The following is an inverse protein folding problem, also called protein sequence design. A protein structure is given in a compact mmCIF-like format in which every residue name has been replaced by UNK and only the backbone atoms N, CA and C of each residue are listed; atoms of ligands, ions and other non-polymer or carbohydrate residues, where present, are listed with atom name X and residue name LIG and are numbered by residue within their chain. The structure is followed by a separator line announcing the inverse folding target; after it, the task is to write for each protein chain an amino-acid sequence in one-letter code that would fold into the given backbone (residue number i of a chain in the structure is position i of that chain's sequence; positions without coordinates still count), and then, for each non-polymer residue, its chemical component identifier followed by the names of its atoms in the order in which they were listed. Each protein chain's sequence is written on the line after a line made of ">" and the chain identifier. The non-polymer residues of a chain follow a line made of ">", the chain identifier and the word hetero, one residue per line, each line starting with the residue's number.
data_IF_650252155089
#
_entry.id   IF_650252155089
#
_cell.length_a   1.000
_cell.length_b   1.000
_cell.length_c   1.000
_cell.angle_alpha   90.00
_cell.angle_beta   90.00
_cell.angle_gamma   90.00
#
_symmetry.space_group_name_H-M   'P 1'
#
loop_
_entity.id
_entity.type
_entity.pdbx_description
1 polymer ?
#
# COMPACT_ATOMS: atom_id res chain seq x y z
N UNK A 1 7.96 0.75 -17.65
CA UNK A 1 7.32 -0.31 -16.43
C UNK A 1 6.12 -0.19 -17.58
N UNK A 2 5.03 -1.69 -17.72
CA UNK A 2 4.04 -1.35 -18.07
C UNK A 2 3.14 -2.45 -17.82
N UNK A 3 1.70 -2.48 -16.89
CA UNK A 3 0.90 -3.44 -16.37
C UNK A 3 -0.37 -2.57 -16.92
N UNK A 4 -1.46 -4.15 -16.73
CA UNK A 4 -3.06 -4.13 -16.52
C UNK A 4 -3.38 -4.76 -15.04
N UNK A 5 -4.15 -3.44 -14.85
CA UNK A 5 -4.58 -4.72 -13.43
C UNK A 5 -6.47 -4.07 -13.54
N UNK A 6 -7.15 -4.86 -12.71
CA UNK A 6 -8.52 -4.58 -12.54
C UNK A 6 -8.95 -3.49 -11.79
N UNK A 7 -9.55 -2.13 -11.80
CA UNK A 7 -9.45 -0.67 -11.09
C UNK A 7 -10.39 -1.79 -9.47
N UNK A 8 -11.66 -2.32 -9.78
CA UNK A 8 -11.59 -2.33 -8.46
C UNK A 8 -10.96 -3.61 -7.36
N UNK A 9 -9.97 -4.36 -8.14
CA UNK A 9 -9.26 -4.95 -7.97
C UNK A 9 -8.45 -4.42 -6.75
N UNK A 10 -7.68 -3.31 -7.52
CA UNK A 10 -6.64 -2.33 -6.91
C UNK A 10 -7.13 -1.89 -5.87
N UNK A 11 -8.09 -1.36 -6.31
CA UNK A 11 -8.74 -0.03 -5.05
C UNK A 11 -9.16 -0.49 -3.90
N UNK A 12 -9.37 -1.79 -3.47
CA UNK A 12 -10.11 -3.11 -2.43
C UNK A 12 -8.75 -3.35 -1.61
N UNK A 13 -7.87 -3.82 -2.55
CA UNK A 13 -6.44 -4.08 -1.95
C UNK A 13 -5.71 -2.66 -1.60
N UNK A 14 -6.11 -1.73 -2.05
CA UNK A 14 -5.20 -0.48 -1.41
C UNK A 14 -5.93 -0.28 -0.14
N UNK A 15 -7.15 -0.15 -0.33
CA UNK A 15 -8.12 0.44 0.98
C UNK A 15 -7.76 -0.26 2.11
N UNK A 16 -7.26 -1.65 2.41
CA UNK A 16 -6.66 -2.34 3.26
C UNK A 16 -5.37 -2.09 3.79
N UNK A 17 -4.46 -1.09 2.87
CA UNK A 17 -3.05 -0.94 3.74
C UNK A 17 -3.33 0.76 3.60
N UNK A 18 -4.05 1.03 3.29
CA UNK A 18 -4.36 2.96 3.57
C UNK A 18 -3.77 3.57 4.85
N UNK A 19 -4.04 2.74 5.51
CA UNK A 19 -4.46 2.99 7.09
C UNK A 19 -3.54 3.54 8.01
N UNK A 20 -2.20 2.59 7.07
CA UNK A 20 -0.85 2.97 7.60
C UNK A 20 -0.17 4.50 6.91
N UNK A 21 -1.31 5.15 5.85
CA UNK A 21 -0.28 6.03 5.26
C UNK A 21 -0.79 7.30 6.17
N UNK A 22 0.01 7.57 6.97
CA UNK A 22 0.04 9.10 7.71
C UNK A 22 0.02 10.68 6.94
N UNK A 23 -1.12 11.73 6.29
CA UNK A 23 -0.52 12.91 5.63
C UNK A 23 0.25 14.10 6.97
N UNK A 24 0.72 13.48 8.12
CA UNK A 24 1.48 14.48 8.86
C UNK A 24 3.10 14.19 8.94
N UNK A 25 3.59 13.39 8.22
CA UNK A 25 4.73 12.55 8.20
C UNK A 25 5.89 13.17 8.37
N UNK A 26 7.06 13.22 8.49
CA UNK A 26 8.50 14.06 8.47
C UNK A 26 9.12 14.28 6.96
N UNK A 27 8.83 12.43 6.62
CA UNK A 27 9.70 11.88 5.25
C UNK A 27 7.98 12.35 4.55
N UNK A 28 8.08 12.92 3.22
CA UNK A 28 7.05 12.79 1.99
C UNK A 28 6.64 11.89 1.80
N UNK A 29 7.75 10.57 0.85
CA UNK A 29 7.52 9.26 0.54
C UNK A 29 7.14 8.25 1.24
N UNK A 30 6.96 8.41 2.75
CA UNK A 30 5.96 7.74 3.55
C UNK A 30 3.95 7.89 2.95
N UNK A 31 3.75 9.09 2.38
CA UNK A 31 2.62 9.38 1.74
C UNK A 31 2.30 8.66 0.55
N UNK A 32 3.09 8.21 0.20
CA UNK A 32 3.39 7.18 -1.03
C UNK A 32 2.97 5.58 -1.11
N UNK A 33 2.59 4.96 -1.80
CA UNK A 33 2.47 3.85 -1.74
C UNK A 33 3.78 3.13 -2.97
N UNK A 34 4.49 2.12 -2.21
CA UNK A 34 5.65 1.30 -3.12
C UNK A 34 4.97 0.08 -4.46
N UNK A 35 4.75 0.89 -5.68
CA UNK A 35 4.26 -0.45 -6.62
C UNK A 35 5.48 -1.34 -6.94
N UNK A 36 6.18 -2.39 -6.71
CA UNK A 36 6.68 -3.64 -7.15
C UNK A 36 5.93 -4.65 -8.34
N UNK A 37 6.43 -4.48 -9.31
CA UNK A 37 6.07 -5.45 -10.53
C UNK A 37 7.38 -6.43 -10.92
N UNK A 38 6.53 -7.42 -10.85
CA UNK A 38 7.67 -8.60 -10.85
C UNK A 38 6.24 -10.11 -11.44
N UNK A 39 6.77 -10.31 -12.56
CA UNK A 39 6.48 -11.33 -13.33
C UNK A 39 4.89 -11.80 -12.93
N UNK A 40 4.39 -11.24 -13.44
CA UNK A 40 2.66 -10.75 -13.74
C UNK A 40 2.42 -10.66 -11.98
N UNK A 41 2.95 -10.35 -11.25
CA UNK A 41 2.34 -9.77 -9.77
C UNK A 41 2.73 -8.18 -9.78
N UNK A 42 1.35 -7.82 -8.89
CA UNK A 42 1.80 -6.35 -8.34
C UNK A 42 2.14 -6.44 -6.78
N UNK A 43 3.41 -6.37 -5.99
CA UNK A 43 3.31 -5.88 -4.91
C UNK A 43 2.66 -4.86 -4.21
N UNK A 44 2.13 -4.19 -3.31
CA UNK A 44 2.19 -2.98 -2.93
C UNK A 44 2.62 -2.73 -1.48
N UNK A 45 3.29 -1.89 -1.08
CA UNK A 45 3.62 -1.34 0.37
C UNK A 45 3.32 -0.25 0.81
N UNK A 46 3.11 0.02 1.93
CA UNK A 46 2.54 1.53 2.86
C UNK A 46 3.43 1.14 4.17
N UNK A 47 4.21 2.03 4.63
CA UNK A 47 4.81 2.50 5.74
C UNK A 47 4.62 3.66 6.21
N UNK A 48 4.77 3.81 7.97
CA UNK A 48 4.81 4.70 8.69
C UNK A 48 6.04 4.66 9.19
N UNK A 49 7.10 3.60 8.96
CA UNK A 49 8.21 3.58 9.45
C UNK A 49 8.55 2.28 10.65
N UNK A 50 7.19 2.14 11.71
CA UNK A 50 6.79 1.08 12.43
C UNK A 50 6.20 0.20 12.03
N UNK A 51 5.02 0.46 10.80
CA UNK A 51 4.36 -0.43 10.77
C UNK A 51 4.33 -0.98 8.91
N UNK A 52 4.82 -1.81 8.44
CA UNK A 52 4.69 -1.99 7.13
C UNK A 52 3.47 -3.39 6.59
N UNK A 53 3.14 -2.69 5.71
CA UNK A 53 1.58 -3.16 4.93
C UNK A 53 2.00 -3.65 3.87
N UNK A 54 1.69 -4.91 3.49
CA UNK A 54 1.95 -5.71 2.45
C UNK A 54 0.97 -5.98 1.55
N UNK A 55 -0.01 -6.14 0.28
CA UNK A 55 -0.67 -7.26 -0.37
C UNK A 55 -0.12 -7.15 -1.51
N UNK A 56 -0.36 -8.21 -2.16
CA UNK A 56 -0.17 -8.86 -3.68
C UNK A 56 -1.54 -8.95 -4.82
N UNK A 57 -1.54 -8.83 -6.15
CA UNK A 57 -2.30 -8.70 -7.08
C UNK A 57 -1.75 -9.10 -8.12
N UNK A 58 -2.32 -10.39 -9.02
CA UNK A 58 -1.98 -10.90 -9.86
C UNK A 58 -2.65 -9.90 -10.95
N UNK A 59 -1.50 -9.88 -12.20
CA UNK A 59 -1.67 -8.59 -13.04
C UNK A 59 -1.09 -9.31 -14.39
N UNK A 60 -1.11 -7.99 -15.60
CA UNK A 60 -0.55 -8.91 -16.79
C UNK A 60 0.81 -7.27 -17.16
N UNK A 61 1.40 -7.83 -16.98
CA UNK A 61 2.56 -7.35 -16.83
C UNK A 61 3.69 -7.36 -17.78
N UNK A 62 4.80 -7.01 -18.96
CA UNK A 62 5.46 -6.65 -20.01
C UNK A 62 6.60 -6.76 -19.34
N UNK A 63 6.87 -5.60 -17.75
CA UNK A 63 8.16 -5.34 -17.83
C UNK A 63 8.28 -4.92 -16.56
N UNK A 64 9.14 -5.83 -15.47
CA UNK A 64 9.32 -5.19 -14.21
C UNK A 64 9.66 -4.13 -14.09
N UNK A 65 9.44 -3.92 -12.47
CA UNK A 65 10.08 -2.14 -11.99
C UNK A 65 9.26 -1.72 -11.10
N UNK A 66 10.07 -0.47 -10.09
CA UNK A 66 9.19 -0.05 -9.05
C UNK A 66 8.68 1.38 -9.40
N UNK A 67 8.42 1.74 -8.73
CA UNK A 67 7.87 3.13 -8.25
C UNK A 67 6.60 3.32 -7.49
N UNK A 68 7.00 4.99 -6.85
CA UNK A 68 6.41 5.64 -5.35
C UNK A 68 5.05 6.00 -6.32
N UNK A 69 3.94 6.07 -5.94
CA UNK A 69 2.78 6.38 -6.36
C UNK A 69 2.45 6.93 -5.24
N UNK A 70 1.33 8.37 -4.98
CA UNK A 70 0.81 9.07 -4.21
C UNK A 70 -0.09 8.43 -3.66
N UNK A 71 -0.66 8.16 -2.66
CA UNK A 71 -1.68 7.55 -2.64
C UNK A 71 -3.22 8.19 -2.37
N UNK A 72 -3.08 9.10 -2.17
CA UNK A 72 -4.42 9.96 -2.04
C UNK A 72 -4.71 10.06 -3.48
N UNK A 73 -3.84 10.80 -3.97
CA UNK A 73 -4.65 10.76 -5.50
C UNK A 73 -4.67 10.14 -6.18
N UNK A 74 -3.93 8.41 -5.72
CA UNK A 74 -4.51 7.05 -6.70
C UNK A 74 -5.60 7.01 -6.04
N UNK A 75 -6.36 6.83 -4.72
CA UNK A 75 -7.13 6.33 -3.97
C UNK A 75 -8.19 7.01 -4.84
N UNK A 76 -8.34 8.45 -4.72
CA UNK A 76 -9.27 9.39 -5.06
C UNK A 76 -10.25 9.02 -6.50
N UNK A 77 -8.89 8.84 -7.59
CA UNK A 77 -9.03 8.55 -8.73
C UNK A 77 -9.36 7.54 -8.97
N UNK A 78 -9.45 6.18 -8.20
CA UNK A 78 -9.78 4.75 -8.16
C UNK A 78 -10.90 4.80 -8.25
N UNK A 79 -11.34 5.79 -6.97
CA UNK A 79 -13.07 5.71 -6.63
C UNK A 79 -13.81 6.00 -7.40
N UNK A 80 -13.63 7.04 -8.87
CA UNK A 80 -14.00 7.58 -9.24
C UNK A 80 -14.06 6.66 -10.56
N UNK A 81 -13.31 5.31 -10.53
CA UNK A 81 -13.61 5.04 -11.94
C UNK A 81 -14.31 3.96 -11.61
N UNK A 82 -15.37 3.29 -12.89
CA UNK A 82 -16.16 2.26 -13.17
C UNK A 82 -15.09 1.05 -13.05
N UNK A 83 -15.71 -0.13 -12.80
CA UNK A 83 -14.71 -1.33 -12.50
C UNK A 83 -14.66 -2.24 -14.37
N UNK A 84 -13.09 -1.74 -14.30
CA UNK A 84 -12.46 -2.17 -15.81
C UNK A 84 -10.47 -2.32 -15.70
N UNK A 85 -10.66 -2.93 -16.79
CA UNK A 85 -9.09 -3.23 -16.50
C UNK A 85 -8.61 -1.47 -16.94
N UNK A 86 -7.38 -1.30 -15.86
CA UNK A 86 -6.76 -0.43 -16.18
C UNK A 86 -5.12 -0.36 -16.09
N UNK A 87 -4.65 0.16 -17.41
CA UNK A 87 -3.33 0.37 -17.72
C UNK A 87 -2.29 1.33 -17.46
N UNK A 88 -1.88 0.84 -16.87
CA UNK A 88 -0.43 1.85 -16.37
C UNK A 88 0.61 1.65 -17.10
N UNK A 89 0.85 2.88 -17.50
CA UNK A 89 2.40 3.25 -17.94
C UNK A 89 3.57 3.92 -17.71
N UNK A 90 4.30 3.67 -16.92
CA UNK A 90 5.65 4.67 -15.98
C UNK A 90 6.75 4.42 -16.95
N UNK A 91 7.25 5.75 -17.14
CA UNK A 91 8.58 6.22 -17.46
C UNK A 91 9.80 5.64 -16.86
N UNK A 92 10.90 6.65 -17.61
CA UNK A 92 12.14 6.70 -16.77
C UNK A 92 12.11 7.84 -15.61
N UNK A 93 11.11 8.68 -15.83
CA UNK A 93 11.34 9.93 -14.99
C UNK A 93 9.97 9.59 -14.01
N UNK A 94 9.53 8.38 -13.69
CA UNK A 94 8.50 7.68 -12.86
C UNK A 94 7.29 9.01 -13.55
N UNK A 95 6.96 9.82 -14.61
CA UNK A 95 5.90 9.87 -14.33
C UNK A 95 4.70 8.47 -15.03
N UNK A 96 3.31 8.40 -14.37
CA UNK A 96 2.80 7.42 -15.00
C UNK A 96 1.52 7.98 -15.42
N UNK A 97 1.14 7.53 -16.42
CA UNK A 97 -0.35 7.66 -17.54
C UNK A 97 -0.94 6.21 -16.90
N UNK A 98 -2.26 6.68 -16.55
CA UNK A 98 -3.05 5.72 -16.42
C UNK A 98 -3.88 6.16 -17.02
N UNK A 99 -4.36 4.86 -18.04
CA UNK A 99 -5.10 4.67 -19.34
C UNK A 99 -6.86 3.92 -18.90
N UNK A 100 -7.78 4.12 -19.13
CA UNK A 100 -9.04 4.00 -18.70
C UNK A 100 -9.87 3.72 -19.95
N UNK A 101 -11.11 3.40 -20.31
CA UNK A 101 -12.14 3.41 -20.96
C UNK A 101 -12.49 4.86 -21.22
N UNK A 102 -12.82 5.02 -20.23
CA UNK A 102 -13.52 6.93 -20.24
C UNK A 102 -11.84 8.22 -20.47
N UNK A 103 -11.11 7.84 -20.36
CA UNK A 103 -9.89 8.82 -20.42
C UNK A 103 -8.33 8.32 -19.73
N UNK A 104 -7.59 9.48 -19.60
CA UNK A 104 -6.51 9.06 -19.03
C UNK A 104 -5.75 10.24 -18.14
N UNK A 105 -5.84 9.51 -17.12
CA UNK A 105 -4.77 10.16 -15.98
C UNK A 105 -3.63 10.35 -15.78
N UNK A 106 -2.90 11.47 -15.50
CA UNK A 106 -1.41 11.68 -14.96
C UNK A 106 -0.71 11.92 -13.90
N UNK A 107 -1.05 11.00 -13.16
CA UNK A 107 0.26 11.19 -12.17
C UNK A 107 1.77 11.10 -11.93
N UNK A 108 2.45 12.41 -11.27
CA UNK A 108 4.06 12.09 -11.13
C UNK A 108 4.15 11.32 -9.94
N UNK A 109 5.15 10.32 -9.89
CA UNK A 109 5.60 9.20 -8.68
C UNK A 109 6.99 9.73 -8.54
N UNK A 110 7.28 8.92 -7.68
CA UNK A 110 8.63 9.28 -7.07
C UNK A 110 9.98 8.25 -7.21
N UNK A 111 10.88 8.29 -6.95
CA UNK A 111 12.06 7.45 -7.16
C UNK A 111 11.87 6.18 -5.99
N UNK A 112 11.86 5.15 -6.45
CA UNK A 112 11.22 3.81 -5.44
C UNK A 112 12.54 3.66 -4.40
N UNK A 113 14.03 4.40 -5.00
CA UNK A 113 15.42 3.65 -3.47
C UNK A 113 15.08 5.12 -2.70
N UNK A 114 14.08 5.87 -2.53
CA UNK A 114 14.19 7.12 -1.67
C UNK A 114 13.28 6.24 -0.55
N UNK A 115 12.35 4.93 -0.83
CA UNK A 115 11.13 4.33 0.21
C UNK A 115 12.29 3.66 0.82
N UNK A 116 11.36 3.67 2.14
CA UNK A 116 12.41 2.82 3.40
C UNK A 116 12.52 1.60 3.23
N UNK A 117 13.78 0.89 3.93
CA UNK A 117 14.13 -0.53 3.63
C UNK A 117 13.17 -1.03 4.76
N UNK A 118 12.82 -2.37 4.61
CA UNK A 118 12.04 -3.25 5.65
C UNK A 118 13.14 -3.32 6.25
N UNK A 119 12.94 -3.39 7.76
CA UNK A 119 14.41 -4.22 9.05
C UNK A 119 13.94 -5.37 8.47
N UNK A 120 15.50 -5.97 8.69
CA UNK A 120 15.84 -7.28 8.22
C UNK A 120 15.06 -7.78 9.99
N UNK A 121 14.44 -9.10 9.69
CA UNK A 121 13.92 -9.54 11.39
C UNK A 121 14.68 -10.94 11.69
N UNK A 122 15.67 -10.53 12.42
CA UNK A 122 16.65 -11.34 12.81
C UNK A 122 16.37 -12.42 14.12
N UNK A 123 15.19 -11.82 14.91
CA UNK A 123 15.00 -13.01 15.97
C UNK A 123 13.49 -12.85 15.59
N UNK A 124 12.48 -14.06 14.94
CA UNK A 124 11.24 -14.01 15.07
C UNK A 124 10.72 -15.46 15.87
N UNK A 125 9.46 -14.94 16.61
CA UNK A 125 8.89 -16.18 17.11
C UNK A 125 7.25 -15.96 16.24
N UNK A 126 7.31 -17.40 15.75
CA UNK A 126 5.95 -17.38 15.00
C UNK A 126 5.18 -18.36 15.56
N UNK A 127 3.61 -18.09 15.74
CA UNK A 127 2.54 -18.75 15.77
C UNK A 127 1.23 -18.49 14.68
N UNK A 128 0.77 -19.49 14.64
CA UNK A 128 -0.39 -19.96 13.71
C UNK A 128 -1.63 -19.52 13.98
N UNK A 129 -2.61 -19.20 14.05
CA UNK A 129 -3.99 -18.93 14.57
C UNK A 129 -5.07 -18.50 13.37
N UNK A 130 -6.25 -18.81 13.35
CA UNK A 130 -7.36 -18.38 12.50
C UNK A 130 -7.65 -16.80 12.68
N UNK A 131 -7.95 -16.49 11.43
CA UNK A 131 -7.76 -14.98 11.20
C UNK A 131 -9.52 -14.16 12.33
N UNK A 132 -10.49 -15.20 12.43
CA UNK A 132 -11.81 -14.97 12.94
C UNK A 132 -10.77 -15.05 14.52
N UNK A 133 -10.02 -16.00 15.04
CA UNK A 133 -10.03 -15.69 16.70
C UNK A 133 -8.94 -14.47 16.58
N UNK A 134 -8.10 -13.98 15.82
CA UNK A 134 -7.30 -12.75 15.51
C UNK A 134 -8.32 -11.92 15.66
N UNK A 135 -8.97 -11.60 15.15
CA UNK A 135 -9.91 -10.30 15.19
C UNK A 135 -11.01 -10.62 16.51
N UNK A 136 -11.60 -11.59 16.65
CA UNK A 136 -12.26 -11.53 17.64
C UNK A 136 -11.61 -11.02 18.95
N UNK A 137 -9.98 -11.53 19.25
CA UNK A 137 -9.34 -11.28 20.25
C UNK A 137 -9.07 -9.71 20.06
N UNK A 138 -8.24 -9.39 19.16
CA UNK A 138 -8.31 -7.49 19.02
C UNK A 138 -9.26 -7.01 19.28
N UNK A 139 -10.69 -6.92 18.75
CA UNK A 139 -11.53 -6.18 18.85
C UNK A 139 -12.73 -6.68 20.74
N UNK A 140 -11.67 -7.29 21.50
CA UNK A 140 -12.14 -7.52 22.58
C UNK A 140 -11.26 -6.54 23.35
N UNK A 141 -10.35 -6.58 22.96
CA UNK A 141 -8.77 -5.83 23.79
C UNK A 141 -8.68 -3.94 23.65
N UNK A 142 -9.25 -4.01 21.96
CA UNK A 142 -8.57 -2.63 21.63
C UNK A 142 -9.33 -1.62 22.00
N UNK A 143 -10.79 -1.61 23.00
CA UNK A 143 -11.41 -0.63 23.16
C UNK A 143 -10.66 0.09 24.38
N UNK A 144 -9.63 -0.78 25.03
CA UNK A 144 -8.62 -0.63 26.37
C UNK A 144 -7.69 0.23 26.01
N UNK A 145 -7.25 0.43 24.65
CA UNK A 145 -6.28 0.89 24.48
C UNK A 145 -5.79 2.29 24.37
N UNK A 146 -5.30 2.99 24.98
CA UNK A 146 -4.79 4.48 25.06
C UNK A 146 -4.97 5.42 23.60
N UNK A 147 -5.25 6.43 23.40
CA UNK A 147 -4.89 7.69 22.59
C UNK A 147 -3.89 8.46 22.75
N UNK A 148 -2.79 7.95 23.94
CA UNK A 148 -2.18 9.17 24.35
C UNK A 148 -0.61 8.72 23.83
N UNK A 149 0.19 9.10 22.98
CA UNK A 149 1.57 9.05 22.49
C UNK A 149 2.00 9.59 23.43
N UNK A 150 2.04 10.25 24.76
CA UNK A 150 2.95 9.95 25.85
C UNK A 150 3.54 8.96 26.74
N UNK A 151 2.90 7.66 26.03
CA UNK A 151 2.87 6.21 26.93
C UNK A 151 2.53 5.23 25.63
N UNK A 152 3.30 4.99 24.74
CA UNK A 152 2.98 4.32 23.18
C UNK A 152 2.85 2.79 24.03
N UNK A 153 3.35 2.78 24.71
CA UNK A 153 2.98 0.88 25.37
C UNK A 153 1.50 0.67 25.52
N UNK A 154 0.72 1.34 25.76
CA UNK A 154 -0.37 1.95 26.08
C UNK A 154 -1.43 1.94 24.83
N UNK A 155 -1.02 2.47 23.46
CA UNK A 155 -1.92 2.50 22.21
C UNK A 155 -1.73 0.74 21.74
N UNK A 156 -1.17 0.52 21.83
CA UNK A 156 -1.38 -1.35 21.43
C UNK A 156 -1.60 -2.28 22.57
N UNK A 157 -2.03 -3.29 21.48
CA UNK A 157 -2.70 -4.82 21.87
C UNK A 157 -1.22 -5.39 22.23
N UNK A 158 -0.67 -6.12 23.63
CA UNK A 158 0.12 -7.12 23.60
C UNK A 158 -0.73 -8.38 23.28
N UNK A 159 0.30 -8.80 22.76
CA UNK A 159 0.65 -10.07 21.86
C UNK A 159 1.43 -11.22 23.03
#
# INVERSE_FOLDING_TARGET
>A
MKFIVSSSSLLKQLQHISGVINTNTVLPILEDFLFEVEKNKLTVVATDLETVMRVQLDIEAKDSGKVCIPARILLDSLKNIADQPLTFNIDKNFAIEITSDNGKYKVMGENPDNFPKEPAADDTTSFTTTASALVTAINKTLFATSNDDLRPAMTGVYF
#
